data_IF_105494176037
#
_entry.id   IF_105494176037
#
_cell.length_a   1.000
_cell.length_b   1.000
_cell.length_c   1.000
_cell.angle_alpha   90.00
_cell.angle_beta   90.00
_cell.angle_gamma   90.00
#
_symmetry.space_group_name_H-M   'P 1'
#
loop_
_entity.id
_entity.type
_entity.pdbx_description
1 polymer ?
#
# COMPACT_ATOMS: atom_id res chain seq x y z
N UNK A 1 -20.63 -25.97 -11.57
CA UNK A 1 -21.28 -25.47 -10.59
C UNK A 1 -22.14 -26.24 -9.54
N UNK A 2 -21.62 -27.35 -9.34
CA UNK A 2 -22.39 -28.27 -8.76
C UNK A 2 -21.93 -28.79 -7.34
N UNK A 3 -21.00 -27.74 -6.87
CA UNK A 3 -20.70 -28.41 -5.61
C UNK A 3 -20.87 -26.91 -4.37
N UNK A 4 -22.27 -25.52 -4.61
CA UNK A 4 -21.68 -24.96 -4.17
C UNK A 4 -22.71 -25.23 -2.14
N UNK A 5 -22.12 -25.23 -1.65
CA UNK A 5 -22.64 -25.12 -0.42
C UNK A 5 -23.79 -24.31 0.00
N UNK A 6 -24.83 -24.45 0.78
CA UNK A 6 -26.19 -23.71 0.87
C UNK A 6 -25.49 -22.17 1.56
N UNK A 7 -24.40 -22.60 2.43
CA UNK A 7 -23.87 -21.03 3.02
C UNK A 7 -23.17 -20.65 1.78
N UNK A 8 -22.41 -21.26 0.64
CA UNK A 8 -22.10 -20.17 -0.62
C UNK A 8 -22.91 -19.68 -1.24
N UNK A 9 -24.17 -20.45 -1.41
CA UNK A 9 -25.40 -20.06 -2.49
C UNK A 9 -26.00 -18.39 -1.71
N UNK A 10 -26.16 -18.00 -0.29
CA UNK A 10 -26.56 -17.17 0.50
C UNK A 10 -25.28 -15.86 0.53
N UNK A 11 -24.13 -16.04 0.68
CA UNK A 11 -22.79 -15.45 1.18
C UNK A 11 -22.78 -14.50 0.14
N UNK A 12 -22.78 -15.76 -1.18
CA UNK A 12 -22.06 -14.29 -1.98
C UNK A 12 -23.15 -13.58 -3.04
N UNK A 13 -24.18 -14.15 -3.08
CA UNK A 13 -24.92 -12.51 -3.28
C UNK A 13 -25.43 -11.88 -2.53
N UNK A 14 -25.02 -11.92 -1.10
CA UNK A 14 -25.45 -11.16 0.26
C UNK A 14 -24.05 -9.84 0.23
N UNK A 15 -22.96 -10.72 0.11
CA UNK A 15 -21.65 -9.47 -0.34
C UNK A 15 -21.62 -8.96 -1.03
N UNK A 16 -21.84 -9.52 -2.20
CA UNK A 16 -22.07 -8.84 -3.89
C UNK A 16 -22.94 -7.72 -3.45
N UNK A 17 -24.26 -7.60 -2.94
CA UNK A 17 -25.38 -6.45 -2.82
C UNK A 17 -24.75 -5.64 -1.98
N UNK A 18 -23.83 -6.23 -0.69
CA UNK A 18 -23.23 -4.88 0.41
C UNK A 18 -22.04 -3.96 -0.07
N UNK A 19 -21.35 -4.90 -0.97
CA UNK A 19 -20.09 -4.14 -2.05
C UNK A 19 -20.82 -3.22 -2.85
N UNK A 20 -22.24 -3.41 -3.42
CA UNK A 20 -22.42 -2.55 -5.09
C UNK A 20 -22.99 -1.46 -4.30
N UNK A 21 -24.06 -1.61 -2.80
CA UNK A 21 -24.56 -0.85 -1.82
C UNK A 21 -23.44 0.34 -1.65
N UNK A 22 -22.46 -0.27 -1.29
CA UNK A 22 -21.22 0.48 0.04
C UNK A 22 -20.59 1.65 -1.62
N UNK A 23 -20.34 1.02 -2.92
CA UNK A 23 -19.73 1.63 -4.01
C UNK A 23 -20.74 2.28 -4.57
N UNK A 24 -22.14 2.41 -4.44
CA UNK A 24 -22.97 3.42 -4.86
C UNK A 24 -23.24 4.00 -3.96
N UNK A 25 -23.48 4.14 -2.45
CA UNK A 25 -23.40 5.01 -1.50
C UNK A 25 -22.17 6.04 -1.56
N UNK A 26 -21.08 5.47 -1.88
CA UNK A 26 -19.59 6.23 -2.02
C UNK A 26 -19.60 6.87 -3.26
N UNK A 27 -20.73 6.98 -4.34
CA UNK A 27 -20.41 7.81 -5.14
C UNK A 27 -21.41 9.03 -4.63
N UNK A 28 -22.44 8.73 -4.25
CA UNK A 28 -23.78 9.77 -3.50
C UNK A 28 -22.93 10.43 -2.81
N UNK A 29 -22.08 10.38 -1.82
CA UNK A 29 -21.71 10.87 -0.16
C UNK A 29 -20.48 10.72 -0.14
N UNK A 30 -19.77 11.79 0.46
CA UNK A 30 -18.20 11.52 1.17
C UNK A 30 -18.58 10.79 2.53
N UNK A 31 -18.01 8.89 1.86
CA UNK A 31 -17.76 8.07 3.33
C UNK A 31 -16.75 8.49 3.67
N UNK A 32 -16.61 8.23 5.55
CA UNK A 32 -15.68 8.50 6.56
C UNK A 32 -15.18 7.36 6.36
N UNK A 33 -13.51 7.79 6.44
CA UNK A 33 -12.62 6.77 6.31
C UNK A 33 -11.61 7.24 7.50
N UNK A 34 -11.56 6.02 8.25
CA UNK A 34 -10.08 6.02 8.87
C UNK A 34 -9.30 6.78 8.74
N UNK A 35 -8.19 7.83 9.43
CA UNK A 35 -7.48 8.62 8.58
C UNK A 35 -6.00 7.22 9.00
N UNK A 36 -5.20 7.07 7.94
CA UNK A 36 -3.80 6.60 8.07
C UNK A 36 -2.78 7.63 7.88
N UNK A 37 -2.14 7.31 9.21
CA UNK A 37 -1.21 8.69 9.50
C UNK A 37 -0.17 8.23 8.71
N UNK A 38 0.36 7.38 8.22
CA UNK A 38 1.94 7.08 7.52
C UNK A 38 1.25 7.81 5.81
N UNK A 39 0.06 7.84 5.36
CA UNK A 39 -0.35 8.33 4.28
C UNK A 39 -0.14 9.79 4.13
N UNK A 40 -1.12 10.55 5.41
CA UNK A 40 -1.08 11.88 5.36
C UNK A 40 -0.05 12.33 6.03
N UNK A 41 1.34 11.87 6.68
CA UNK A 41 2.83 12.25 6.49
C UNK A 41 3.40 12.61 4.87
N UNK A 42 3.02 11.88 3.82
CA UNK A 42 3.63 12.16 2.57
C UNK A 42 3.60 13.50 2.26
N UNK A 43 2.91 14.20 2.33
CA UNK A 43 2.95 15.65 1.99
C UNK A 43 3.64 16.32 3.09
N UNK A 44 3.52 16.52 4.17
CA UNK A 44 4.63 16.75 5.66
C UNK A 44 5.76 16.55 4.74
N UNK A 45 6.40 15.06 4.52
CA UNK A 45 7.85 14.93 3.97
C UNK A 45 7.88 15.41 2.67
N UNK A 46 7.51 15.25 2.20
CA UNK A 46 7.34 16.35 0.47
C UNK A 46 8.28 17.86 0.48
N UNK A 47 7.14 18.43 1.69
CA UNK A 47 7.16 19.73 2.07
C UNK A 47 8.38 20.09 3.12
N UNK A 48 9.01 18.99 3.93
CA UNK A 48 10.67 19.20 4.45
C UNK A 48 11.29 19.44 3.48
N UNK A 49 11.24 18.01 2.45
CA UNK A 49 12.28 17.85 1.57
C UNK A 49 12.63 19.59 0.36
N UNK A 50 11.43 20.31 0.15
CA UNK A 50 11.14 21.25 -0.80
C UNK A 50 11.60 22.17 0.31
N UNK A 51 11.40 22.43 1.66
CA UNK A 51 12.50 23.49 2.13
C UNK A 51 13.48 23.09 2.57
N UNK A 52 14.14 21.81 2.77
CA UNK A 52 15.51 21.79 2.90
C UNK A 52 16.34 22.06 1.27
N UNK A 53 15.59 21.94 -0.13
CA UNK A 53 15.91 22.28 -1.22
C UNK A 53 17.03 20.90 -1.41
N UNK A 54 16.73 19.51 -0.95
CA UNK A 54 17.12 18.37 -1.24
C UNK A 54 16.20 17.07 -1.73
N UNK A 55 16.93 16.07 -2.74
CA UNK A 55 15.69 15.69 -3.38
C UNK A 55 15.05 14.46 -2.27
N UNK A 56 14.77 13.82 -3.06
CA UNK A 56 13.33 12.60 -1.90
C UNK A 56 14.31 11.20 -2.69
N UNK A 57 13.95 10.43 -2.14
CA UNK A 57 14.34 8.64 -2.80
C UNK A 57 12.66 8.07 -2.37
N UNK A 58 12.45 7.20 -3.06
CA UNK A 58 11.33 6.41 -3.42
C UNK A 58 11.67 4.93 -4.03
N UNK A 59 12.08 4.09 -2.86
CA UNK A 59 12.05 2.40 -3.23
C UNK A 59 10.50 1.33 -3.57
N UNK A 60 10.28 1.14 -4.57
CA UNK A 60 9.04 0.59 -4.69
C UNK A 60 8.92 -0.99 -4.23
N UNK A 61 10.32 -1.39 -3.05
CA UNK A 61 10.60 -3.33 -2.98
C UNK A 61 11.72 -3.26 -4.12
N UNK A 62 11.42 -4.90 -3.55
CA UNK A 62 12.57 -6.12 -4.39
C UNK A 62 11.39 -6.95 -5.21
N UNK A 63 10.05 -6.64 -5.72
CA UNK A 63 9.56 -7.17 -6.12
C UNK A 63 9.35 -6.75 -7.61
N UNK A 64 8.97 -7.91 -9.01
CA UNK A 64 8.91 -7.67 -10.36
C UNK A 64 7.44 -6.90 -10.27
N UNK A 65 6.93 -6.74 -11.46
CA UNK A 65 5.40 -6.68 -11.29
C UNK A 65 4.59 -7.17 -10.85
N UNK A 66 4.02 -7.14 -9.93
CA UNK A 66 2.86 -7.72 -8.90
C UNK A 66 1.66 -6.65 -8.31
N UNK A 67 1.12 -7.07 -7.58
CA UNK A 67 -0.09 -6.39 -6.60
C UNK A 67 1.02 -5.53 -6.03
N UNK A 68 1.78 -5.87 -4.57
CA UNK A 68 2.55 -5.30 -4.06
C UNK A 68 3.13 -4.22 -4.30
N UNK A 69 3.86 -4.75 -5.49
CA UNK A 69 4.92 -3.51 -6.30
C UNK A 69 3.84 -2.28 -6.93
N UNK A 70 3.15 -2.63 -7.59
CA UNK A 70 1.84 -2.09 -8.05
C UNK A 70 1.42 -0.89 -6.92
N UNK A 71 0.87 -0.80 -6.62
CA UNK A 71 0.82 -0.69 -5.04
C UNK A 71 1.71 0.54 -4.53
N UNK A 72 2.77 -0.04 -4.49
CA UNK A 72 3.65 1.03 -4.41
C UNK A 72 4.29 1.61 -5.34
N UNK A 73 4.26 1.76 -6.11
CA UNK A 73 4.49 2.37 -7.86
C UNK A 73 3.33 3.44 -7.78
N UNK A 74 1.99 3.18 -7.75
CA UNK A 74 0.58 4.21 -7.18
C UNK A 74 0.92 5.37 -6.40
N UNK A 75 1.11 4.75 -5.02
CA UNK A 75 1.96 5.61 -3.69
C UNK A 75 3.00 6.46 -4.12
N UNK A 76 4.37 6.01 -4.69
CA UNK A 76 4.94 6.87 -5.02
C UNK A 76 5.09 7.94 -6.27
N UNK A 77 3.90 7.41 -7.42
CA UNK A 77 3.11 8.34 -8.41
C UNK A 77 2.86 9.45 -7.60
N UNK A 78 1.95 9.20 -6.34
CA UNK A 78 0.82 10.34 -5.74
C UNK A 78 2.27 11.23 -4.71
N UNK A 79 3.60 10.60 -4.19
CA UNK A 79 4.80 11.21 -4.26
C UNK A 79 4.85 12.13 -4.95
N UNK A 80 5.19 12.26 -6.09
CA UNK A 80 6.01 12.14 -7.43
C UNK A 80 4.75 13.68 -7.90
N UNK A 81 3.91 13.75 -7.86
CA UNK A 81 2.80 14.38 -8.16
C UNK A 81 2.77 15.82 -7.34
N UNK A 82 2.97 15.33 -5.43
CA UNK A 82 3.28 16.23 -5.08
C UNK A 82 4.89 17.12 -4.70
N UNK A 83 5.70 16.26 -5.36
CA UNK A 83 7.29 16.94 -5.53
C UNK A 83 6.68 17.50 -6.81
N UNK A 84 6.46 17.29 -7.68
CA UNK A 84 6.63 18.12 -9.11
C UNK A 84 6.13 19.48 -8.68
N UNK A 85 4.62 19.86 -7.86
CA UNK A 85 3.74 20.67 -7.57
C UNK A 85 5.43 22.40 -7.03
N UNK A 86 5.88 21.40 -6.34
CA UNK A 86 6.73 22.27 -5.27
C UNK A 86 8.42 21.86 -5.52
N UNK A 87 8.37 21.64 -7.26
CA UNK A 87 9.69 21.27 -7.98
C UNK A 87 10.96 20.91 -6.81
N UNK A 88 10.34 19.51 -5.80
CA UNK A 88 11.21 18.45 -5.51
C UNK A 88 11.52 17.55 -6.25
N UNK A 89 12.70 16.95 -6.41
CA UNK A 89 13.09 15.82 -7.49
C UNK A 89 13.07 14.23 -7.10
N UNK A 90 12.29 13.22 -7.11
CA UNK A 90 12.23 12.20 -6.45
C UNK A 90 12.79 10.96 -7.82
N UNK A 91 13.63 10.53 -6.69
CA UNK A 91 15.29 9.44 -6.83
C UNK A 91 14.22 8.24 -6.98
N UNK A 92 13.80 6.93 -7.58
CA UNK A 92 13.02 6.00 -7.93
C UNK A 92 14.34 4.52 -8.11
N UNK A 93 14.99 4.18 -7.49
CA UNK A 93 16.28 3.39 -7.66
C UNK A 93 15.05 1.98 -7.80
N UNK A 94 14.90 1.01 -8.71
CA UNK A 94 14.38 -0.06 -8.96
C UNK A 94 15.44 -1.38 -8.66
N UNK A 95 15.02 -2.50 -8.04
CA UNK A 95 15.86 -3.88 -8.41
C UNK A 95 15.55 -4.67 -8.82
N UNK A 96 14.56 -4.50 -9.83
CA UNK A 96 13.94 -5.18 -10.99
C UNK A 96 13.53 -4.28 -12.80
N UNK A 97 14.24 -5.48 -13.56
CA UNK A 97 14.71 -4.30 -14.86
C UNK A 97 13.03 -4.36 -15.39
N UNK A 98 12.70 -5.23 -14.70
CA UNK A 98 10.78 -4.89 -15.72
C UNK A 98 10.26 -3.88 -15.57
N UNK A 99 10.63 -3.62 -13.93
CA UNK A 99 9.99 -2.56 -13.48
C UNK A 99 10.70 -1.10 -13.93
N UNK A 100 11.36 -1.12 -14.50
CA UNK A 100 12.02 0.06 -14.86
C UNK A 100 10.80 1.25 -15.43
N UNK A 101 10.55 0.86 -16.88
CA UNK A 101 9.57 1.43 -18.01
C UNK A 101 8.29 1.34 -17.40
N UNK A 102 8.02 0.74 -16.78
CA UNK A 102 6.73 0.81 -16.15
C UNK A 102 6.20 2.48 -15.09
N UNK A 103 7.72 2.50 -13.91
CA UNK A 103 7.98 3.77 -13.32
C UNK A 103 8.12 4.55 -13.91
N UNK A 104 9.15 4.90 -14.95
CA UNK A 104 9.80 5.60 -15.76
C UNK A 104 8.01 6.38 -16.50
N UNK A 105 7.10 5.47 -17.02
CA UNK A 105 6.12 6.04 -17.72
C UNK A 105 5.33 6.35 -16.78
N UNK A 106 5.21 5.62 -15.76
CA UNK A 106 3.98 6.21 -14.95
C UNK A 106 4.29 7.53 -14.03
N UNK A 107 5.87 7.68 -13.94
CA UNK A 107 6.37 8.96 -13.39
C UNK A 107 6.04 9.86 -14.80
N UNK A 108 5.85 9.63 -15.61
CA UNK A 108 6.13 10.78 -16.47
C UNK A 108 4.66 11.27 -17.02
N UNK A 109 3.85 10.22 -16.51
CA UNK A 109 2.77 10.93 -16.91
C UNK A 109 1.91 11.31 -16.09
N UNK A 110 2.10 11.41 -14.35
CA UNK A 110 2.52 12.53 -13.64
C UNK A 110 3.09 13.94 -13.66
N UNK A 111 4.16 14.08 -14.52
CA UNK A 111 4.57 14.70 -14.64
C UNK A 111 3.78 15.80 -15.54
N UNK A 112 3.70 15.03 -16.78
CA UNK A 112 2.84 15.49 -17.90
C UNK A 112 1.14 16.01 -17.48
N UNK A 113 0.02 14.93 -16.71
CA UNK A 113 -0.80 15.31 -16.41
C UNK A 113 -0.63 16.85 -15.47
N UNK A 114 -0.18 17.38 -14.49
CA UNK A 114 1.05 18.52 -13.76
C UNK A 114 1.14 19.16 -14.43
N UNK A 115 0.93 19.33 -15.82
CA UNK A 115 1.53 20.17 -16.92
C UNK A 115 3.08 20.67 -16.99
N UNK A 116 3.80 19.69 -16.66
CA UNK A 116 5.23 20.28 -15.91
C UNK A 116 6.15 18.93 -16.92
N UNK A 117 5.94 18.98 -17.81
CA UNK A 117 6.55 17.32 -18.80
C UNK A 117 8.35 17.89 -18.52
N UNK A 118 8.47 19.26 -18.78
CA UNK A 118 9.70 19.26 -18.64
C UNK A 118 10.62 19.39 -17.42
N UNK A 119 10.12 19.03 -16.37
CA UNK A 119 10.40 18.84 -15.14
C UNK A 119 11.22 17.49 -14.46
N UNK A 120 10.33 16.58 -15.19
CA UNK A 120 10.93 14.75 -15.62
C UNK A 120 11.98 14.67 -16.31
N UNK A 121 12.78 14.11 -15.51
CA UNK A 121 14.15 13.56 -15.99
C UNK A 121 14.36 12.00 -16.08
N UNK A 122 14.17 11.57 -16.56
CA UNK A 122 13.86 9.70 -16.99
C UNK A 122 14.90 9.05 -15.91
N UNK A 123 16.46 9.63 -16.04
CA UNK A 123 17.44 8.96 -14.96
C UNK A 123 17.00 9.48 -13.48
N UNK A 124 16.35 10.20 -13.08
CA UNK A 124 15.83 9.67 -11.34
C UNK A 124 15.14 8.65 -11.55
N UNK A 125 14.85 7.65 -12.35
CA UNK A 125 14.76 6.14 -11.91
C UNK A 125 15.46 5.00 -12.74
N UNK A 126 16.02 4.67 -11.21
CA UNK A 126 17.70 3.35 -12.29
C UNK A 126 17.07 2.41 -11.94
N UNK A 127 18.18 1.33 -12.83
CA UNK A 127 17.94 0.23 -12.09
C UNK A 127 19.31 0.02 -11.48
N UNK A 128 19.10 -0.54 -9.81
CA UNK A 128 20.51 -0.51 -9.55
C UNK A 128 21.51 -1.81 -9.42
N UNK A 129 20.62 -3.13 -9.06
CA UNK A 129 21.60 -4.46 -8.63
C UNK A 129 19.63 -4.88 -8.87
N UNK A 130 19.65 -6.46 -9.07
CA UNK A 130 18.99 -7.38 -8.78
C UNK A 130 19.05 -8.32 -7.57
N UNK A 131 20.41 -7.89 -7.02
CA UNK A 131 20.97 -8.69 -6.03
C UNK A 131 20.44 -7.81 -4.57
N UNK A 132 19.55 -8.37 -3.42
CA UNK A 132 19.41 -8.09 -2.42
C UNK A 132 20.36 -6.97 -2.27
N UNK A 133 21.78 -7.43 -1.39
CA UNK A 133 22.28 -7.10 -0.65
C UNK A 133 23.17 -5.72 -1.42
N UNK A 134 23.81 -6.05 -2.83
CA UNK A 134 23.86 -4.93 -3.79
C UNK A 134 22.97 -3.79 -3.94
N UNK A 135 21.88 -4.15 -3.89
CA UNK A 135 20.58 -2.73 -3.80
C UNK A 135 21.03 -2.35 -2.79
N UNK A 136 20.99 -3.00 -1.78
CA UNK A 136 20.57 -2.06 -0.15
C UNK A 136 22.06 -0.90 -0.27
N UNK A 137 23.01 -1.23 -0.47
CA UNK A 137 24.18 -1.17 -0.99
C UNK A 137 24.43 0.32 -1.47
N UNK A 138 23.70 0.10 -2.76
CA UNK A 138 23.79 1.02 -3.62
C UNK A 138 22.23 2.17 -3.26
N UNK A 139 21.11 1.71 -2.82
CA UNK A 139 20.47 2.51 -2.15
C UNK A 139 20.63 3.53 -1.06
N UNK A 140 21.99 2.83 -0.46
CA UNK A 140 22.47 3.63 0.52
C UNK A 140 23.53 4.80 0.48
N UNK A 141 24.15 4.24 -0.23
CA UNK A 141 25.04 5.84 -1.13
C UNK A 141 24.41 6.43 -1.96
N UNK A 142 23.34 6.71 -2.56
CA UNK A 142 22.27 7.52 -3.27
C UNK A 142 21.99 8.51 -2.03
N UNK A 143 21.39 7.80 -0.67
CA UNK A 143 20.90 8.07 0.15
C UNK A 143 22.34 9.47 0.63
N UNK A 144 23.19 8.66 0.91
CA UNK A 144 24.43 9.37 1.44
C UNK A 144 24.73 10.77 0.47
N UNK A 145 24.93 10.07 -1.04
CA UNK A 145 25.67 11.28 -1.73
C UNK A 145 24.47 12.37 -2.19
N UNK A 146 23.68 12.12 -2.36
CA UNK A 146 22.39 13.08 -2.32
C UNK A 146 21.90 13.80 -1.41
N UNK A 147 22.71 12.91 -0.32
CA UNK A 147 21.87 13.58 0.85
C UNK A 147 20.20 13.74 0.98
N UNK A 148 19.45 12.84 0.94
CA UNK A 148 17.80 12.77 0.42
C UNK A 148 17.76 13.60 1.68
N UNK A 149 16.49 14.07 1.61
CA UNK A 149 15.51 14.76 2.73
C UNK A 149 14.73 13.80 3.33
N UNK A 150 14.01 13.32 2.36
CA UNK A 150 12.89 12.11 2.72
C UNK A 150 12.77 11.03 1.82
N UNK A 151 12.76 10.00 2.45
CA UNK A 151 12.37 8.64 2.12
C UNK A 151 11.55 7.72 1.89
N UNK A 152 10.87 7.08 0.81
CA UNK A 152 9.39 6.34 0.81
C UNK A 152 10.02 4.92 0.33
N UNK A 153 9.57 3.85 1.34
CA UNK A 153 9.73 2.64 1.11
C UNK A 153 8.18 1.79 0.90
N UNK A 154 8.32 1.43 -0.17
CA UNK A 154 6.76 0.64 -0.56
C UNK A 154 6.69 -0.05 -0.95
N UNK A 155 6.01 -1.17 -0.46
CA UNK A 155 6.41 -2.29 -1.26
C UNK A 155 6.94 -4.27 -0.61
N UNK A 156 7.69 -5.19 -1.04
CA UNK A 156 7.94 -6.12 -0.41
C UNK A 156 9.55 -5.77 -0.49
N UNK A 157 9.87 -6.60 0.76
CA UNK A 157 11.19 -6.02 1.62
C UNK A 157 11.64 -7.58 1.94
N UNK A 158 12.76 -7.65 2.21
CA UNK A 158 13.51 -8.55 3.32
C UNK A 158 14.48 -7.65 4.26
N UNK A 159 15.96 -7.98 4.57
CA UNK A 159 16.61 -7.76 5.30
C UNK A 159 17.38 -6.64 4.65
N UNK A 160 17.01 -6.37 3.52
CA UNK A 160 17.50 -5.22 3.05
C UNK A 160 17.05 -3.57 3.39
N UNK A 161 15.90 -3.96 3.69
CA UNK A 161 15.34 -2.44 4.13
C UNK A 161 15.81 -1.90 5.80
N UNK A 162 16.48 -2.47 6.44
CA UNK A 162 17.00 -1.84 7.68
C UNK A 162 18.34 -1.12 7.17
N UNK A 163 19.14 -2.04 6.10
CA UNK A 163 20.24 -1.32 5.82
C UNK A 163 20.08 -0.02 5.11
N UNK A 164 19.25 0.19 4.13
CA UNK A 164 19.15 1.46 3.69
C UNK A 164 18.28 2.41 4.60
N UNK A 165 17.01 1.69 5.28
CA UNK A 165 16.32 2.82 6.15
C UNK A 165 17.11 3.26 7.89
N UNK A 166 18.53 2.47 8.03
CA UNK A 166 19.18 3.33 9.06
C UNK A 166 19.82 4.43 8.98
N UNK A 167 20.30 4.01 7.29
CA UNK A 167 21.59 5.21 6.91
C UNK A 167 20.49 6.73 6.31
N UNK A 168 18.90 6.45 6.34
CA UNK A 168 18.25 7.09 6.16
C UNK A 168 17.77 8.21 7.33
N UNK A 169 17.98 7.03 8.43
CA UNK A 169 17.79 7.68 9.95
C UNK A 169 18.90 8.48 10.06
N UNK A 170 20.25 7.83 9.76
CA UNK A 170 21.78 8.48 10.26
C UNK A 170 21.51 9.74 9.86
N UNK A 171 20.98 9.96 8.48
CA UNK A 171 21.28 11.42 7.91
C UNK A 171 20.12 11.97 8.01
N UNK A 172 19.59 12.02 9.12
CA UNK A 172 18.12 13.02 9.77
C UNK A 172 17.02 12.88 8.36
N UNK A 173 16.76 11.48 7.61
CA UNK A 173 16.01 12.09 7.01
C UNK A 173 14.31 11.45 7.34
N UNK A 174 13.42 12.57 7.23
CA UNK A 174 12.21 11.47 7.39
C UNK A 174 11.66 10.26 6.44
N UNK A 175 11.06 9.60 7.25
CA UNK A 175 11.27 8.06 6.34
C UNK A 175 9.60 7.47 6.50
N UNK A 176 9.44 7.30 5.38
CA UNK A 176 7.98 6.94 5.52
C UNK A 176 7.74 5.13 5.17
N UNK A 177 7.27 4.77 5.76
CA UNK A 177 7.45 2.87 4.58
C UNK A 177 6.04 2.33 4.64
N UNK A 178 5.46 1.15 4.25
CA UNK A 178 4.64 0.80 3.94
C UNK A 178 4.97 -0.83 3.29
N UNK A 179 4.58 -1.87 4.22
CA UNK A 179 5.16 -3.10 3.55
C UNK A 179 3.36 -4.24 3.90
N UNK A 180 3.18 -5.02 3.04
CA UNK A 180 2.15 -5.74 3.32
C UNK A 180 2.69 -7.15 4.45
N UNK A 181 3.93 -7.11 4.34
CA UNK A 181 4.71 -8.10 5.12
C UNK A 181 4.62 -8.09 6.43
N UNK A 182 4.68 -8.95 6.85
CA UNK A 182 4.58 -9.06 8.35
C UNK A 182 5.71 -9.34 9.19
N UNK A 183 6.84 -10.01 8.67
CA UNK A 183 7.96 -10.36 9.14
C UNK A 183 8.78 -8.64 9.10
N UNK A 184 8.22 -7.82 7.99
CA UNK A 184 9.37 -6.57 7.48
C UNK A 184 8.93 -5.37 8.26
N UNK A 185 7.56 -5.35 8.86
CA UNK A 185 7.07 -4.32 9.42
C UNK A 185 7.45 -4.04 10.86
N UNK A 186 8.55 -4.70 11.70
CA UNK A 186 9.42 -4.36 12.70
C UNK A 186 10.22 -3.34 12.15
N UNK A 187 10.83 -3.93 11.27
CA UNK A 187 12.69 -3.14 11.03
C UNK A 187 11.91 -2.03 10.38
N UNK A 188 10.85 -1.36 9.91
CA UNK A 188 10.12 -0.12 9.04
C UNK A 188 9.74 0.55 10.59
N UNK A 189 9.42 -0.03 11.83
CA UNK A 189 9.03 0.42 13.14
C UNK A 189 10.35 0.54 13.64
N UNK A 190 11.60 0.02 13.74
CA UNK A 190 12.60 0.74 14.05
C UNK A 190 13.46 1.95 13.58
N UNK A 191 13.35 1.50 12.45
CA UNK A 191 14.41 3.10 11.68
C UNK A 191 12.98 4.15 10.91
N UNK A 192 11.91 3.85 10.84
CA UNK A 192 10.84 5.11 9.90
C UNK A 192 10.13 6.12 11.23
N UNK A 193 10.14 7.07 10.79
CA UNK A 193 8.77 7.78 11.20
C UNK A 193 7.66 7.17 11.49
N UNK A 194 7.03 6.59 9.89
CA UNK A 194 5.66 6.46 9.83
C UNK A 194 5.90 4.81 9.04
N UNK A 195 4.47 4.01 9.70
CA UNK A 195 4.94 2.60 9.25
C UNK A 195 3.56 2.36 8.62
N UNK A 196 3.06 2.43 7.41
CA UNK A 196 2.00 1.72 7.10
C UNK A 196 2.12 0.18 7.54
N UNK A 197 0.72 -0.47 7.94
CA UNK A 197 1.10 -1.98 8.47
C UNK A 197 -0.39 -2.29 7.19
N UNK A 198 0.08 -3.70 6.81
CA UNK A 198 -1.27 -4.78 6.34
C UNK A 198 -1.99 -4.29 5.66
N UNK A 199 -2.78 -4.34 5.75
CA UNK A 199 -4.35 -3.81 4.82
C UNK A 199 -4.21 -2.79 4.42
N UNK A 200 -3.37 -1.72 5.73
CA UNK A 200 -3.44 0.11 5.38
C UNK A 200 -2.62 -0.19 3.82
N UNK A 201 -1.68 -0.90 3.49
CA UNK A 201 -0.98 -0.58 2.62
C UNK A 201 -1.80 -1.00 0.95
N UNK A 202 -2.85 -1.90 0.91
CA UNK A 202 -3.36 -1.64 0.00
C UNK A 202 -4.70 -0.80 -0.06
N UNK A 203 -5.04 -0.02 1.24
CA UNK A 203 -6.11 1.03 1.27
C UNK A 203 -5.69 2.03 0.29
N UNK A 204 -4.24 2.19 0.34
CA UNK A 204 -3.95 3.45 0.50
C UNK A 204 -4.05 4.09 -1.02
N UNK A 205 -4.25 3.81 -2.05
CA UNK A 205 -4.36 4.03 -3.28
C UNK A 205 -5.69 4.86 -3.24
N UNK A 206 -6.99 4.08 -2.88
CA UNK A 206 -8.40 4.60 -2.72
C UNK A 206 -8.21 5.86 -1.83
N UNK A 207 -7.55 5.67 -0.36
CA UNK A 207 -6.87 6.40 0.29
C UNK A 207 -6.63 8.08 -0.29
N UNK A 208 -5.75 7.89 -1.05
CA UNK A 208 -5.03 8.80 -1.73
C UNK A 208 -5.51 9.38 -2.93
N UNK A 209 -6.28 9.07 -4.12
CA UNK A 209 -7.10 9.94 -4.49
C UNK A 209 -8.55 9.90 -4.17
N UNK A 210 -9.19 9.19 -3.14
CA UNK A 210 -10.48 9.31 -2.94
C UNK A 210 -11.72 8.89 -4.21
N UNK A 211 -11.08 8.17 -4.83
CA UNK A 211 -11.89 7.54 -5.98
C UNK A 211 -13.20 7.03 -5.49
N UNK A 212 -14.31 7.02 -5.94
CA UNK A 212 -16.01 6.47 -5.26
C UNK A 212 -15.68 4.82 -5.23
N UNK A 213 -15.36 4.60 -6.29
CA UNK A 213 -15.01 3.16 -6.48
C UNK A 213 -14.37 2.38 -5.55
N UNK A 214 -13.22 2.70 -5.65
CA UNK A 214 -12.24 2.18 -4.79
C UNK A 214 -12.39 2.20 -2.91
N UNK A 215 -12.91 3.39 -3.46
CA UNK A 215 -13.44 4.03 -1.54
C UNK A 215 -14.61 2.68 -0.89
N UNK A 216 -15.73 2.80 -1.95
CA UNK A 216 -16.94 1.47 -1.61
C UNK A 216 -16.11 0.54 -1.55
N UNK A 217 -15.62 0.02 -2.20
CA UNK A 217 -15.26 -1.60 -2.23
C UNK A 217 -14.21 -1.51 -0.98
N UNK A 218 -13.57 -0.76 -0.10
CA UNK A 218 -12.77 -1.09 0.91
C UNK A 218 -14.03 -1.41 1.92
N UNK A 219 -14.88 -0.07 2.05
CA UNK A 219 -15.98 -0.27 3.04
C UNK A 219 -17.12 -1.40 2.99
N UNK A 220 -17.23 -1.17 1.82
CA UNK A 220 -18.07 -3.14 1.51
C UNK A 220 -17.23 -3.97 2.19
N UNK A 221 -16.00 -4.01 1.68
CA UNK A 221 -14.75 -5.16 2.24
C UNK A 221 -14.91 -5.45 3.68
N UNK A 222 -14.46 -4.36 4.40
CA UNK A 222 -14.66 -4.07 5.60
C UNK A 222 -15.56 -4.62 6.47
N UNK A 223 -17.04 -4.40 5.89
CA UNK A 223 -18.62 -4.41 6.30
C UNK A 223 -17.96 -6.34 6.81
N UNK A 224 -18.28 -6.77 5.21
CA UNK A 224 -18.75 -8.15 4.86
C UNK A 224 -17.73 -9.35 5.80
N UNK A 225 -15.96 -8.28 6.12
CA UNK A 225 -15.55 -8.78 7.32
C UNK A 225 -15.76 -9.11 8.56
N UNK A 226 -16.45 -7.79 9.15
CA UNK A 226 -17.13 -7.37 10.17
C UNK A 226 -18.34 -8.34 10.49
N UNK A 227 -19.03 -8.79 9.45
CA UNK A 227 -20.35 -9.69 9.23
C UNK A 227 -20.03 -11.16 9.63
N UNK A 228 -18.46 -11.66 9.06
CA UNK A 228 -17.97 -12.89 8.78
C UNK A 228 -17.65 -13.15 10.21
N UNK A 229 -16.71 -12.25 10.77
CA UNK A 229 -16.48 -12.17 12.29
C UNK A 229 -17.62 -12.83 13.56
N UNK A 230 -18.09 -11.76 13.04
CA UNK A 230 -19.44 -11.48 13.97
C UNK A 230 -20.21 -12.97 13.73
N UNK A 231 -20.06 -13.74 12.52
CA UNK A 231 -21.16 -14.81 12.42
C UNK A 231 -20.11 -16.36 13.18
N UNK A 232 -18.91 -15.95 12.85
CA UNK A 232 -17.71 -17.00 13.14
C UNK A 232 -17.92 -16.73 15.22
N UNK A 233 -18.02 -15.70 15.81
CA UNK A 233 -18.27 -15.57 17.41
C UNK A 233 -19.39 -16.02 17.80
N UNK A 234 -20.64 -15.85 17.03
CA UNK A 234 -21.86 -16.09 17.29
C UNK A 234 -22.09 -18.04 16.99
N UNK A 235 -21.83 -18.20 16.10
CA UNK A 235 -21.36 -20.00 15.78
C UNK A 235 -20.58 -20.42 16.80
N UNK A 236 -19.35 -20.22 16.90
CA UNK A 236 -18.50 -20.30 17.95
C UNK A 236 -19.29 -20.66 19.76
N UNK A 237 -20.12 -19.07 20.20
CA UNK A 237 -20.70 -19.23 21.20
C UNK A 237 -22.33 -20.31 21.63
N UNK A 238 -22.72 -20.28 20.23
CA UNK A 238 -23.90 -21.21 20.18
C UNK A 238 -23.22 -22.56 20.22
N UNK A 239 -22.46 -23.12 19.00
CA UNK A 239 -22.09 -24.34 19.28
C UNK A 239 -21.11 -24.93 20.75
N UNK A 240 -20.76 -24.23 21.26
CA UNK A 240 -20.24 -24.16 23.20
C UNK A 240 -21.25 -24.47 24.52
N UNK A 241 -22.09 -23.40 23.83
CA UNK A 241 -23.49 -23.58 25.37
C UNK A 241 -24.34 -24.35 24.36
N UNK A 242 -24.93 -24.59 23.48
CA UNK A 242 -26.12 -25.45 22.85
C UNK A 242 -25.70 -26.53 21.84
N UNK A 243 -25.03 -27.75 22.34
CA UNK A 243 -24.22 -28.61 21.51
C UNK A 243 -25.61 -29.07 20.34
N UNK A 244 -26.85 -29.21 20.89
CA UNK A 244 -28.16 -29.75 19.83
C UNK A 244 -27.96 -29.05 18.34
N UNK A 245 -27.61 -27.76 18.48
CA UNK A 245 -28.04 -27.23 17.27
C UNK A 245 -26.32 -27.07 16.09
N UNK A 246 -25.66 -28.25 16.99
CA UNK A 246 -23.96 -28.43 15.91
C UNK A 246 -24.66 -28.90 14.46
N UNK A 247 -25.81 -29.57 14.71
CA UNK A 247 -25.76 -30.48 13.34
C UNK A 247 -26.63 -29.13 12.08
N UNK A 248 -27.62 -28.59 12.35
CA UNK A 248 -27.92 -27.39 11.52
C UNK A 248 -26.75 -26.27 11.33
N UNK A 249 -25.70 -26.19 12.42
CA UNK A 249 -24.46 -25.77 11.62
C UNK A 249 -23.68 -26.37 10.79
N UNK A 250 -23.38 -27.50 11.29
CA UNK A 250 -22.79 -28.39 10.16
C UNK A 250 -23.66 -28.35 8.52
N UNK A 251 -24.52 -28.51 8.84
CA UNK A 251 -25.76 -28.90 7.61
C UNK A 251 -25.56 -27.87 6.68
N UNK A 252 -24.93 -26.36 7.26
CA UNK A 252 -25.23 -25.06 6.75
C UNK A 252 -24.05 -25.22 5.87
N UNK A 253 -22.78 -25.52 6.49
CA UNK A 253 -21.74 -25.14 6.30
C UNK A 253 -20.90 -26.22 5.54
N UNK A 254 -21.42 -27.69 5.38
CA UNK A 254 -20.75 -28.80 4.94
C UNK A 254 -21.67 -29.33 3.62
N UNK A 255 -23.04 -28.84 3.47
CA UNK A 255 -24.04 -29.28 2.60
C UNK A 255 -24.86 -30.93 3.63
N UNK A 256 -26.42 -30.72 3.06
CA UNK A 256 -26.68 -32.32 3.80
C UNK A 256 -25.45 -33.38 2.40
N UNK A 257 -25.00 -33.78 3.39
CA UNK A 257 -24.75 -35.63 2.87
C UNK A 257 -25.66 -36.37 2.75
#
# INVERSE_FOLDING_TARGET
MLHANSAVRILIPLFSVILLAAIYAAGQRPLFIRRIYGLTALEEAVGRATEMGRPMLGVPGLGGIDIVTLQAVAILAYVARIGCRYRTQLLVPVADTTLLPLVQETLQDVYVSEGRPELFEPENVRFLSNRQFSFAAAVAGTILQERTAACFYFGSFFAEALIFSEVGQQIGAIQIAGTPSTLQIPFFIATCDYVIIGDEFYAASAYLTREPVLLGSIIGQDLCKLLIIAGVLVGTVVASLWPTYLPLIKGFFMGAG
#
